data_IF_763352263109
#
_entry.id   IF_763352263109
#
_cell.length_a   1.000
_cell.length_b   1.000
_cell.length_c   1.000
_cell.angle_alpha   90.00
_cell.angle_beta   90.00
_cell.angle_gamma   90.00
#
_symmetry.space_group_name_H-M   'P 1'
#
loop_
_entity.id
_entity.type
_entity.pdbx_description
1 polymer ?
#
# COMPACT_ATOMS: atom_id res chain seq x y z
N UNK A 1 16.65 -14.47 77.50
CA UNK A 1 15.42 -15.06 76.54
C UNK A 1 15.71 -15.12 74.76
N UNK A 2 16.22 -16.29 74.00
CA UNK A 2 17.05 -16.64 72.71
C UNK A 2 17.28 -15.78 71.99
N UNK A 3 18.48 -15.83 70.83
CA UNK A 3 18.75 -15.93 70.32
C UNK A 3 17.89 -16.91 69.10
N UNK A 4 17.51 -16.38 67.60
CA UNK A 4 16.98 -17.03 66.28
C UNK A 4 16.52 -16.77 65.43
N UNK A 5 17.03 -16.70 63.92
CA UNK A 5 16.32 -16.63 63.02
C UNK A 5 16.13 -15.53 61.99
N UNK A 6 17.01 -14.91 61.39
CA UNK A 6 17.03 -16.21 60.07
C UNK A 6 16.07 -15.94 59.14
N UNK A 7 16.29 -16.05 57.60
CA UNK A 7 15.28 -15.67 56.03
C UNK A 7 15.33 -14.83 56.02
N UNK A 8 16.01 -13.75 55.04
CA UNK A 8 15.47 -14.04 53.35
C UNK A 8 14.50 -13.82 52.55
N UNK A 9 13.96 -13.25 52.01
CA UNK A 9 13.14 -13.22 51.30
C UNK A 9 13.11 -11.94 50.08
N UNK A 10 14.50 -11.98 49.30
CA UNK A 10 14.40 -11.30 47.86
C UNK A 10 13.31 -12.23 46.87
N UNK A 11 12.44 -11.17 47.37
CA UNK A 11 11.59 -10.71 46.20
C UNK A 11 11.62 -10.29 44.90
N UNK A 12 12.45 -11.02 44.19
CA UNK A 12 12.46 -10.76 42.56
C UNK A 12 10.93 -10.40 41.92
N UNK A 13 11.10 -8.60 41.40
CA UNK A 13 10.52 -7.98 41.13
C UNK A 13 10.73 -8.42 39.63
N UNK A 14 10.49 -9.35 38.76
CA UNK A 14 10.48 -9.72 37.93
C UNK A 14 9.52 -8.77 36.85
N UNK A 15 10.51 -8.00 36.38
CA UNK A 15 10.40 -7.15 35.23
C UNK A 15 10.31 -7.94 34.04
N UNK A 16 8.64 -8.53 33.44
CA UNK A 16 8.60 -8.87 32.34
C UNK A 16 8.61 -8.01 31.13
N UNK A 17 9.85 -7.76 30.33
CA UNK A 17 10.48 -7.33 29.12
C UNK A 17 9.24 -8.09 27.94
N UNK A 18 8.13 -7.73 27.95
CA UNK A 18 7.31 -7.96 27.03
C UNK A 18 8.06 -7.21 25.41
N UNK A 19 9.21 -8.37 24.90
CA UNK A 19 9.43 -8.47 23.55
C UNK A 19 8.52 -8.39 22.86
N UNK A 20 7.99 -7.59 22.32
CA UNK A 20 6.75 -7.51 21.14
C UNK A 20 7.56 -8.20 20.06
N UNK A 21 7.74 -9.46 19.76
CA UNK A 21 7.78 -9.76 18.45
C UNK A 21 6.72 -9.55 17.69
N UNK A 22 6.73 -8.55 17.13
CA UNK A 22 6.22 -8.19 15.67
C UNK A 22 6.63 -9.50 14.92
N UNK A 23 5.51 -10.47 14.73
CA UNK A 23 5.86 -11.02 13.86
C UNK A 23 5.77 -10.72 12.47
N UNK A 24 6.55 -10.35 11.88
CA UNK A 24 6.36 -9.79 10.08
C UNK A 24 6.30 -11.21 9.45
N UNK A 25 5.12 -11.22 9.18
CA UNK A 25 4.23 -12.49 8.36
C UNK A 25 4.82 -12.65 7.35
N UNK A 26 6.17 -12.53 6.88
CA UNK A 26 6.75 -13.05 5.79
C UNK A 26 5.63 -13.93 4.80
N UNK A 27 4.87 -13.33 4.03
CA UNK A 27 3.90 -14.19 3.25
C UNK A 27 5.19 -15.27 2.45
N UNK A 28 4.33 -16.28 2.91
CA UNK A 28 5.33 -17.02 2.01
C UNK A 28 4.93 -17.65 0.26
N UNK A 29 5.70 -16.27 -0.30
CA UNK A 29 5.16 -16.47 -1.74
C UNK A 29 5.91 -17.54 -2.69
N UNK A 30 5.15 -18.56 -3.12
CA UNK A 30 6.24 -19.34 -4.08
C UNK A 30 6.54 -18.44 -5.49
N UNK A 31 8.18 -17.65 -5.55
CA UNK A 31 8.63 -16.99 -6.64
C UNK A 31 8.82 -18.19 -7.93
N UNK A 32 8.27 -17.82 -8.94
CA UNK A 32 8.45 -18.22 -10.27
C UNK A 32 9.03 -17.46 -11.01
N UNK A 33 10.27 -18.04 -11.88
CA UNK A 33 10.68 -17.22 -12.82
C UNK A 33 10.05 -17.55 -14.67
N UNK A 34 9.22 -16.82 -15.16
CA UNK A 34 9.00 -16.80 -16.32
C UNK A 34 9.93 -16.96 -17.11
N UNK A 35 9.83 -17.34 -18.24
CA UNK A 35 11.12 -17.61 -19.43
C UNK A 35 11.00 -16.23 -19.93
N UNK A 36 10.57 -14.88 -19.78
CA UNK A 36 10.89 -13.72 -20.27
C UNK A 36 11.41 -13.22 -19.04
N UNK A 37 12.49 -13.74 -18.25
CA UNK A 37 13.20 -13.59 -16.67
C UNK A 37 12.22 -12.77 -15.85
N UNK A 38 10.50 -12.09 -15.73
CA UNK A 38 9.98 -11.81 -14.67
C UNK A 38 9.71 -12.89 -13.95
N UNK A 39 9.48 -12.24 -12.84
CA UNK A 39 9.35 -12.54 -11.37
C UNK A 39 7.50 -13.10 -11.25
N UNK A 40 6.85 -14.10 -11.08
CA UNK A 40 5.58 -14.23 -10.74
C UNK A 40 5.29 -14.62 -9.49
N UNK A 41 4.91 -14.06 -8.21
CA UNK A 41 4.81 -14.53 -6.73
C UNK A 41 3.44 -15.07 -6.54
N UNK A 42 3.21 -16.22 -6.20
CA UNK A 42 2.24 -16.86 -6.27
C UNK A 42 1.63 -17.19 -4.78
N UNK A 43 0.53 -16.55 -4.44
CA UNK A 43 0.06 -16.39 -3.23
C UNK A 43 -1.38 -16.78 -2.91
N UNK A 44 -1.38 -17.39 -1.62
CA UNK A 44 -1.96 -18.49 -1.25
C UNK A 44 -3.95 -17.73 -1.16
N UNK A 45 -4.07 -16.72 -1.13
CA UNK A 45 -5.13 -16.16 -0.80
C UNK A 45 -5.26 -14.61 -0.99
N UNK A 46 -6.44 -13.53 -0.92
CA UNK A 46 -6.65 -12.94 -0.94
C UNK A 46 -5.80 -11.70 0.00
N UNK A 47 -5.75 -12.43 1.06
CA UNK A 47 -5.01 -11.66 2.39
C UNK A 47 -3.36 -11.20 1.53
N UNK A 48 -2.92 -12.46 1.49
CA UNK A 48 -1.50 -12.62 1.16
C UNK A 48 -1.15 -11.82 -0.43
N UNK A 49 -2.05 -11.59 -0.91
CA UNK A 49 -1.94 -10.54 -1.65
C UNK A 49 -2.13 -9.21 -1.27
N UNK A 50 -2.91 -9.17 -0.40
CA UNK A 50 -2.87 -7.39 -0.42
C UNK A 50 -1.62 -7.28 0.78
N UNK A 51 -1.32 -8.14 1.59
CA UNK A 51 0.13 -7.89 2.22
C UNK A 51 1.20 -7.31 1.56
N UNK A 52 1.35 -8.42 0.32
CA UNK A 52 2.46 -8.54 -0.51
C UNK A 52 2.36 -7.03 -1.27
N UNK A 53 1.10 -6.41 -1.62
CA UNK A 53 1.00 -5.38 -2.51
C UNK A 53 1.05 -3.51 -1.77
N UNK A 54 0.91 -4.01 -0.69
CA UNK A 54 0.93 -2.84 0.47
C UNK A 54 2.88 -2.62 0.85
N UNK A 55 3.47 -4.31 1.31
CA UNK A 55 4.40 -3.56 1.26
C UNK A 55 5.41 -3.79 0.42
N UNK A 56 5.19 -3.93 -1.06
CA UNK A 56 5.83 -3.98 -2.28
C UNK A 56 6.07 -2.71 -2.69
N UNK A 57 4.70 -1.79 -2.34
CA UNK A 57 4.31 0.11 -2.94
C UNK A 57 4.91 0.51 -1.85
N UNK A 58 5.06 0.21 -0.38
CA UNK A 58 5.84 1.00 0.72
C UNK A 58 7.42 1.32 -0.20
N UNK A 59 8.19 -0.07 -0.13
CA UNK A 59 9.55 -0.39 -0.37
C UNK A 59 9.61 0.69 -1.61
N UNK A 60 8.63 0.56 -2.97
CA UNK A 60 9.16 1.25 -3.91
C UNK A 60 8.74 2.46 -4.15
N UNK A 61 7.57 2.77 -3.60
CA UNK A 61 7.10 4.34 -3.19
C UNK A 61 8.15 5.32 -2.26
N UNK A 62 8.66 4.58 -1.28
CA UNK A 62 9.96 5.33 -0.36
C UNK A 62 11.50 5.37 -1.27
N UNK A 63 11.67 4.52 -2.19
CA UNK A 63 12.77 4.30 -2.68
C UNK A 63 13.07 5.30 -3.86
N UNK A 64 11.72 5.05 -4.36
CA UNK A 64 11.75 6.48 -5.66
C UNK A 64 11.16 7.86 -4.91
N UNK A 65 10.88 7.87 -4.07
CA UNK A 65 10.56 9.56 -3.54
C UNK A 65 11.82 9.80 -2.96
N UNK A 66 12.89 9.07 -2.34
CA UNK A 66 14.03 9.00 -2.24
C UNK A 66 15.16 9.44 -2.93
N UNK A 67 14.89 8.71 -4.22
CA UNK A 67 15.67 8.96 -5.28
C UNK A 67 15.71 10.08 -6.23
N UNK A 68 14.00 10.83 -6.54
CA UNK A 68 14.05 11.11 -7.63
C UNK A 68 12.83 12.26 -7.36
N UNK A 69 12.38 12.63 -5.35
CA UNK A 69 11.15 13.17 -5.27
C UNK A 69 10.28 13.00 -5.75
N UNK A 70 9.82 11.93 -6.32
CA UNK A 70 8.36 11.55 -6.45
C UNK A 70 7.97 9.89 -6.52
N UNK A 71 7.02 9.37 -6.49
CA UNK A 71 6.38 8.21 -6.99
C UNK A 71 4.94 8.45 -7.65
N UNK A 72 4.96 7.34 -9.09
CA UNK A 72 3.80 7.54 -9.95
C UNK A 72 3.34 6.06 -9.94
N UNK A 73 2.08 5.71 -9.66
CA UNK A 73 1.44 4.60 -9.75
C UNK A 73 0.08 4.75 -10.32
N UNK A 74 0.15 3.52 -11.48
CA UNK A 74 -1.15 3.07 -11.90
C UNK A 74 -2.26 2.21 -11.15
N UNK A 75 -3.19 2.42 -11.16
CA UNK A 75 -4.58 1.43 -10.51
C UNK A 75 -5.27 1.00 -11.94
N UNK A 76 -5.88 -0.21 -11.28
CA UNK A 76 -6.97 -0.22 -12.03
C UNK A 76 -8.49 -0.47 -11.33
N UNK A 77 -9.29 -0.38 -11.59
CA UNK A 77 -10.53 -0.66 -10.88
C UNK A 77 -10.54 -2.02 -9.83
N UNK A 78 -11.07 -2.20 -8.47
CA UNK A 78 -11.78 -3.28 -7.86
C UNK A 78 -11.12 -3.38 -6.49
N UNK A 79 -10.96 -4.88 -5.64
CA UNK A 79 -9.95 -5.13 -4.87
C UNK A 79 -8.99 -5.13 -4.57
N UNK A 80 -7.97 -4.59 -5.69
CA UNK A 80 -6.76 -3.98 -5.58
C UNK A 80 -6.75 -2.38 -4.77
N UNK A 81 -7.40 -2.12 -4.50
CA UNK A 81 -7.23 -0.70 -4.52
C UNK A 81 -7.60 -0.71 -3.00
N UNK A 82 -8.28 -1.46 -2.56
CA UNK A 82 -8.82 -1.35 -0.93
C UNK A 82 -7.70 -1.41 0.04
N UNK A 83 -6.35 -2.29 -0.11
CA UNK A 83 -5.30 -2.41 0.68
C UNK A 83 -4.72 -1.43 0.91
N UNK A 84 -4.65 -0.10 -0.56
CA UNK A 84 -3.58 0.73 -0.01
C UNK A 84 -4.13 1.58 0.96
N UNK A 85 -5.36 2.00 1.66
CA UNK A 85 -5.20 2.42 2.52
C UNK A 85 -4.21 1.96 3.98
N UNK A 86 -3.63 0.99 3.98
CA UNK A 86 -3.04 0.90 4.84
C UNK A 86 -1.53 1.08 5.01
N UNK A 87 -1.37 2.10 3.68
CA UNK A 87 -0.30 2.58 3.78
C UNK A 87 0.06 3.97 4.41
N UNK A 88 -1.45 4.35 4.90
CA UNK A 88 -1.55 5.53 5.55
C UNK A 88 -0.58 5.74 6.72
N UNK A 89 0.49 6.92 6.43
CA UNK A 89 1.35 7.25 7.61
C UNK A 89 2.64 6.02 7.18
N UNK A 90 2.87 5.64 6.49
CA UNK A 90 3.72 5.20 5.88
C UNK A 90 4.64 5.27 4.68
N UNK A 91 3.73 6.06 4.04
CA UNK A 91 4.70 7.03 2.36
C UNK A 91 4.20 8.64 2.67
N UNK A 92 5.15 9.33 1.95
CA UNK A 92 4.48 10.07 1.92
C UNK A 92 3.98 11.04 0.66
N UNK A 93 2.54 10.55 0.82
CA UNK A 93 1.59 11.07 -0.16
C UNK A 93 1.41 12.09 -0.81
N UNK A 94 2.02 13.31 -0.27
CA UNK A 94 2.10 14.50 -1.01
C UNK A 94 3.02 14.24 -2.20
N UNK A 95 3.86 13.45 -2.32
CA UNK A 95 4.99 12.90 -3.51
C UNK A 95 4.38 11.85 -4.50
N UNK A 96 3.21 11.70 -3.98
CA UNK A 96 2.72 10.40 -4.74
C UNK A 96 1.41 10.83 -5.69
N UNK A 97 1.60 10.58 -6.92
CA UNK A 97 0.83 10.73 -8.14
C UNK A 97 0.10 9.12 -8.84
N UNK A 98 -1.31 8.99 -8.38
CA UNK A 98 -1.96 7.71 -8.82
C UNK A 98 -2.89 8.31 -10.02
N UNK A 99 -2.51 7.36 -11.40
CA UNK A 99 -3.33 7.38 -12.38
C UNK A 99 -4.00 6.26 -12.25
N UNK A 100 -5.33 6.44 -12.95
CA UNK A 100 -5.86 4.96 -13.25
C UNK A 100 -5.52 4.40 -14.99
N UNK A 101 -5.36 3.14 -15.14
CA UNK A 101 -5.01 2.30 -16.45
C UNK A 101 -5.88 1.75 -16.97
N UNK A 102 -7.32 1.91 -16.44
CA UNK A 102 -8.83 1.61 -17.00
C UNK A 102 -9.47 2.41 -16.48
N UNK A 103 -10.71 3.58 -17.31
CA UNK A 103 -11.79 3.94 -16.55
C UNK A 103 -12.56 3.81 -17.57
N UNK A 104 -14.03 3.77 -17.14
CA UNK A 104 -15.27 4.33 -18.16
C UNK A 104 -15.61 5.60 -18.35
N UNK A 105 -15.73 6.12 -19.49
CA UNK A 105 -15.80 7.86 -19.57
C UNK A 105 -17.04 8.27 -19.72
N UNK A 106 -18.40 7.63 -20.47
CA UNK A 106 -19.62 7.61 -20.49
C UNK A 106 -20.43 6.82 -20.02
N UNK A 107 -21.39 7.91 -19.85
CA UNK A 107 -22.86 7.16 -19.34
C UNK A 107 -22.36 7.23 -17.38
N UNK A 108 -23.60 6.15 -17.02
CA UNK A 108 -23.76 6.08 -15.62
C UNK A 108 -22.65 5.79 -14.89
N UNK A 109 -21.79 4.37 -15.76
CA UNK A 109 -20.71 3.81 -15.40
C UNK A 109 -19.26 5.06 -15.41
N UNK A 110 -19.60 6.16 -15.38
CA UNK A 110 -18.46 7.17 -16.11
C UNK A 110 -17.90 7.75 -14.81
N UNK A 111 -15.92 7.02 -14.64
CA UNK A 111 -15.79 7.90 -13.22
C UNK A 111 -15.68 6.29 -12.15
N UNK A 112 -16.35 5.63 -12.14
CA UNK A 112 -16.36 4.19 -11.24
C UNK A 112 -15.27 3.71 -10.93
N UNK A 113 -14.49 3.84 -11.51
CA UNK A 113 -12.94 3.28 -10.91
C UNK A 113 -12.58 4.74 -9.98
N UNK A 114 -12.51 5.91 -10.46
CA UNK A 114 -11.91 6.73 -9.00
C UNK A 114 -12.82 6.91 -8.25
N UNK A 115 -14.45 6.91 -8.14
CA UNK A 115 -15.14 6.88 -6.93
C UNK A 115 -15.39 5.87 -6.19
N UNK A 116 -14.87 4.32 -6.99
CA UNK A 116 -14.92 3.00 -5.81
C UNK A 116 -13.90 3.05 -4.87
N UNK A 117 -12.69 3.66 -5.23
CA UNK A 117 -11.58 4.27 -4.65
C UNK A 117 -11.90 5.41 -3.60
N UNK A 118 -12.74 6.00 -3.19
CA UNK A 118 -12.92 7.25 -2.86
C UNK A 118 -12.83 7.58 -1.32
N UNK A 119 -13.26 6.14 -0.76
CA UNK A 119 -12.58 6.48 0.80
C UNK A 119 -10.64 5.69 1.04
N UNK A 120 -10.67 5.36 0.44
CA UNK A 120 -9.16 4.99 0.26
C UNK A 120 -8.45 5.88 -0.04
N UNK A 121 -8.58 6.73 -1.24
CA UNK A 121 -8.26 7.96 -1.69
C UNK A 121 -8.05 9.17 -0.39
N UNK A 122 -9.55 9.25 0.28
CA UNK A 122 -9.35 10.01 1.25
C UNK A 122 -8.44 9.67 2.97
N UNK A 123 -8.50 8.36 2.50
CA UNK A 123 -7.54 7.90 3.67
C UNK A 123 -5.99 8.38 3.73
N UNK A 124 -5.43 8.55 2.51
CA UNK A 124 -4.27 8.88 1.71
C UNK A 124 -3.82 9.63 1.61
N UNK A 125 -3.93 10.52 2.70
CA UNK A 125 -4.04 12.52 2.63
C UNK A 125 -2.72 13.22 2.11
N UNK A 126 -2.54 14.08 0.89
CA UNK A 126 -2.06 14.73 -0.10
C UNK A 126 -1.92 14.08 -1.72
N UNK A 127 -2.56 12.81 -1.49
CA UNK A 127 -2.34 12.06 -2.67
C UNK A 127 -2.73 12.69 -3.94
N UNK A 128 -2.25 13.05 -4.88
CA UNK A 128 -2.00 13.58 -6.13
C UNK A 128 -3.28 12.23 -7.32
N UNK A 129 -4.89 12.53 -6.91
CA UNK A 129 -5.04 11.72 -7.86
C UNK A 129 -5.35 12.17 -9.24
N UNK A 130 -4.97 11.96 -10.26
CA UNK A 130 -5.55 12.28 -11.46
C UNK A 130 -6.44 11.61 -12.25
N UNK A 131 -7.82 11.72 -12.54
CA UNK A 131 -9.02 11.13 -12.75
C UNK A 131 -8.74 11.31 -14.53
N UNK A 132 -9.46 10.34 -15.10
CA UNK A 132 -9.63 9.99 -16.65
C UNK A 132 -10.88 11.48 -16.76
N UNK A 133 -10.89 11.76 -17.91
CA UNK A 133 -12.06 13.19 -18.32
C UNK A 133 -13.07 12.25 -18.53
N UNK A 134 -14.70 12.73 -18.05
CA UNK A 134 -15.37 12.38 -19.17
C UNK A 134 -15.82 12.62 -20.47
N UNK A 135 -16.50 11.86 -21.24
CA UNK A 135 -16.61 11.90 -22.60
C UNK A 135 -16.38 10.35 -23.64
N UNK A 136 -16.34 11.02 -24.94
CA UNK A 136 -16.01 9.98 -25.94
C UNK A 136 -14.63 9.48 -25.41
N UNK A 137 -14.80 8.07 -25.49
CA UNK A 137 -13.15 7.43 -24.86
C UNK A 137 -11.97 8.02 -26.06
N UNK A 138 -12.25 7.98 -26.96
CA UNK A 138 -11.06 8.42 -27.82
C UNK A 138 -10.21 10.38 -27.26
N UNK A 139 -11.16 10.93 -27.06
CA UNK A 139 -10.92 12.44 -26.16
C UNK A 139 -10.70 12.07 -25.46
N UNK A 140 -11.27 11.44 -24.33
CA UNK A 140 -10.86 11.58 -23.11
C UNK A 140 -9.10 10.78 -22.87
N UNK A 141 -9.15 10.19 -23.58
CA UNK A 141 -7.68 9.26 -23.62
C UNK A 141 -7.13 10.12 -23.98
N UNK A 142 -7.17 10.79 -24.76
CA UNK A 142 -6.22 12.09 -25.57
C UNK A 142 -6.22 13.15 -24.69
N UNK A 143 -6.95 13.55 -24.22
CA UNK A 143 -6.76 14.46 -22.85
C UNK A 143 -5.65 14.27 -21.79
N UNK A 144 -6.42 12.99 -21.52
CA UNK A 144 -5.94 12.27 -19.88
C UNK A 144 -4.33 11.89 -20.05
N UNK A 145 -4.09 11.45 -21.56
CA UNK A 145 -1.83 11.30 -22.04
C UNK A 145 -1.33 12.92 -22.04
N UNK A 146 -2.09 13.72 -22.59
CA UNK A 146 -1.48 15.54 -22.60
C UNK A 146 -1.39 15.73 -21.80
N UNK A 147 -2.33 15.70 -20.58
CA UNK A 147 -2.60 15.72 -18.90
C UNK A 147 -1.15 15.15 -18.43
N UNK A 148 -1.55 13.85 -18.75
CA UNK A 148 -0.20 13.30 -17.71
C UNK A 148 1.75 13.42 -18.58
N UNK A 149 1.60 14.07 -19.90
CA UNK A 149 3.02 14.23 -20.50
C UNK A 149 3.15 16.15 -20.20
N UNK A 150 2.44 16.57 -19.64
CA UNK A 150 2.56 17.72 -18.57
C UNK A 150 3.38 18.15 -17.51
N UNK A 151 3.43 17.33 -16.47
CA UNK A 151 3.75 17.06 -15.58
C UNK A 151 5.38 16.61 -15.45
#
# INVERSE_FOLDING_TARGET
GNIMGMMMGIKHLLCITLTFWAAIAVAHALVVRLPDGRRAHILKNDVAVADFLVERIEELANAAIAKKGAFSMSVGSGTTVQPLAFLAGRVDFSKVHLFFGNERTEGDAAGKCADGGGDVFAALVGLNVHRVPFGPAEEAAAEYEAAMRAM
#
